data_IF_426913801941
#
_entry.id   IF_426913801941
#
_cell.length_a   1.000
_cell.length_b   1.000
_cell.length_c   1.000
_cell.angle_alpha   90.00
_cell.angle_beta   90.00
_cell.angle_gamma   90.00
#
_symmetry.space_group_name_H-M   'P 1'
#
loop_
_entity.id
_entity.type
_entity.pdbx_description
1 polymer ?
#
# COMPACT_ATOMS: atom_id res chain seq x y z
N UNK A 1 27.88 -50.22 2.31
CA UNK A 1 27.34 -49.56 1.06
C UNK A 1 26.72 -48.50 1.42
N UNK A 2 26.78 -47.76 2.71
CA UNK A 2 26.05 -46.49 2.39
C UNK A 2 26.89 -44.95 2.00
N UNK A 3 28.42 -44.80 2.19
CA UNK A 3 28.93 -44.10 1.77
C UNK A 3 28.71 -43.49 0.38
N UNK A 4 28.52 -44.22 -0.61
CA UNK A 4 28.65 -43.81 -1.83
C UNK A 4 27.52 -43.15 -2.37
N UNK A 5 26.35 -43.28 -2.05
CA UNK A 5 24.94 -42.17 -2.22
C UNK A 5 25.24 -41.10 -1.18
N UNK A 6 26.17 -40.39 -0.25
CA UNK A 6 25.74 -39.00 0.18
C UNK A 6 26.41 -37.99 -0.57
N UNK A 7 27.88 -38.49 -1.35
CA UNK A 7 28.66 -38.04 -2.20
C UNK A 7 27.98 -37.75 -3.40
N UNK A 8 26.60 -38.34 -4.18
CA UNK A 8 25.79 -37.90 -5.57
C UNK A 8 25.36 -37.29 -4.79
N UNK A 9 24.25 -37.15 -3.72
CA UNK A 9 23.44 -36.33 -3.36
C UNK A 9 23.95 -35.00 -3.25
N UNK A 10 25.38 -34.74 -2.17
CA UNK A 10 25.88 -33.93 -2.31
C UNK A 10 26.36 -32.75 -3.29
N UNK A 11 26.74 -33.51 -4.76
CA UNK A 11 26.79 -33.05 -5.73
C UNK A 11 25.80 -32.58 -6.87
N UNK A 12 24.63 -33.31 -6.77
CA UNK A 12 23.34 -32.91 -7.55
C UNK A 12 22.79 -32.07 -6.84
N UNK A 13 22.88 -31.87 -5.61
CA UNK A 13 22.55 -30.35 -4.42
C UNK A 13 22.96 -29.16 -5.28
N UNK A 14 24.70 -29.38 -5.15
CA UNK A 14 25.40 -27.96 -6.08
C UNK A 14 25.11 -27.86 -7.09
N UNK A 15 25.09 -28.65 -7.72
CA UNK A 15 24.27 -28.58 -9.31
C UNK A 15 22.74 -27.59 -9.54
N UNK A 16 21.69 -28.16 -8.78
CA UNK A 16 20.40 -27.14 -8.26
C UNK A 16 20.89 -26.10 -8.38
N UNK A 17 21.90 -26.10 -6.50
CA UNK A 17 22.03 -24.36 -6.55
C UNK A 17 22.63 -23.53 -7.06
N UNK A 18 23.39 -24.54 -8.20
CA UNK A 18 23.95 -23.19 -9.27
C UNK A 18 23.18 -23.34 -10.61
N UNK A 19 22.48 -23.50 -10.61
CA UNK A 19 20.90 -23.62 -12.19
C UNK A 19 19.87 -22.63 -11.08
N UNK A 20 20.04 -22.64 -10.22
CA UNK A 20 18.91 -21.76 -9.13
C UNK A 20 19.68 -20.50 -9.31
N UNK A 21 20.64 -20.23 -8.61
CA UNK A 21 21.57 -18.93 -8.83
C UNK A 21 21.45 -17.98 -10.09
N UNK A 22 21.75 -19.31 -11.30
CA UNK A 22 21.97 -18.29 -12.27
C UNK A 22 20.60 -17.98 -12.72
N UNK A 23 19.33 -18.83 -12.23
CA UNK A 23 17.59 -18.22 -12.74
C UNK A 23 18.13 -17.07 -11.83
N UNK A 24 17.84 -16.85 -10.64
CA UNK A 24 17.42 -15.83 -9.53
C UNK A 24 18.16 -14.83 -9.97
N UNK A 25 19.44 -14.63 -10.11
CA UNK A 25 20.54 -13.34 -10.95
C UNK A 25 20.05 -13.12 -12.30
N UNK A 26 18.97 -13.78 -13.22
CA UNK A 26 17.99 -13.34 -14.18
C UNK A 26 17.20 -12.40 -13.58
N UNK A 27 16.42 -13.33 -12.98
CA UNK A 27 15.72 -12.49 -12.26
C UNK A 27 15.38 -11.24 -11.77
N UNK A 28 16.74 -11.15 -10.86
CA UNK A 28 17.09 -10.31 -10.29
C UNK A 28 17.16 -8.77 -10.60
N UNK A 29 18.16 -9.40 -11.97
CA UNK A 29 18.53 -8.60 -13.30
C UNK A 29 16.99 -7.48 -14.03
N UNK A 30 16.24 -8.79 -14.12
CA UNK A 30 15.20 -8.22 -14.72
C UNK A 30 13.94 -7.21 -13.76
N UNK A 31 14.03 -7.56 -12.83
CA UNK A 31 13.13 -6.75 -11.86
C UNK A 31 13.85 -5.72 -11.59
N UNK A 32 15.68 -5.55 -11.61
CA UNK A 32 16.25 -4.40 -10.92
C UNK A 32 15.91 -2.89 -11.99
N UNK A 33 16.04 -3.42 -14.00
CA UNK A 33 15.38 -2.79 -14.66
C UNK A 33 13.91 -2.21 -15.08
N UNK A 34 13.49 -3.27 -14.62
CA UNK A 34 11.54 -3.26 -14.29
C UNK A 34 11.26 -2.17 -13.38
N UNK A 35 11.98 -1.93 -12.36
CA UNK A 35 11.89 -1.20 -11.02
C UNK A 35 12.82 0.10 -11.40
N UNK A 36 13.69 -0.11 -12.24
CA UNK A 36 15.02 1.22 -12.30
C UNK A 36 13.87 1.85 -13.33
N UNK A 37 13.19 1.69 -14.50
CA UNK A 37 12.56 2.46 -15.26
C UNK A 37 11.04 3.11 -14.56
N UNK A 38 10.45 2.14 -13.82
CA UNK A 38 9.13 2.22 -13.13
C UNK A 38 9.69 3.34 -12.22
N UNK A 39 10.28 2.96 -11.31
CA UNK A 39 11.13 3.95 -10.18
C UNK A 39 11.62 5.61 -10.58
N UNK A 40 11.93 5.25 -11.62
CA UNK A 40 12.62 6.73 -12.48
C UNK A 40 11.85 7.36 -12.79
N UNK A 41 10.52 7.03 -13.93
CA UNK A 41 9.25 7.69 -14.34
C UNK A 41 9.07 8.57 -13.39
N UNK A 42 8.11 8.06 -12.52
CA UNK A 42 7.42 7.94 -11.33
C UNK A 42 8.14 9.06 -10.24
N UNK A 43 9.59 9.23 -10.15
CA UNK A 43 10.48 9.70 -9.17
C UNK A 43 10.28 11.31 -10.59
N UNK A 44 10.74 11.22 -11.69
CA UNK A 44 10.60 12.39 -12.58
C UNK A 44 9.81 13.27 -12.61
N UNK A 45 8.45 12.77 -12.98
CA UNK A 45 7.56 13.49 -12.44
C UNK A 45 6.89 14.20 -11.01
N UNK A 46 7.26 13.00 -9.83
CA UNK A 46 7.15 13.92 -8.46
C UNK A 46 7.83 14.46 -7.98
N UNK A 47 9.50 14.86 -8.68
CA UNK A 47 10.23 15.83 -8.25
C UNK A 47 9.82 17.12 -9.20
N UNK A 48 9.70 17.23 -10.59
CA UNK A 48 9.06 18.31 -11.07
C UNK A 48 8.07 18.90 -10.29
N UNK A 49 6.73 18.03 -10.25
CA UNK A 49 6.01 18.43 -9.32
C UNK A 49 5.80 19.34 -7.58
N UNK A 50 7.09 18.54 -7.44
CA UNK A 50 7.58 18.74 -5.54
C UNK A 50 8.37 19.97 -5.71
N UNK A 51 9.15 20.12 -6.61
CA UNK A 51 9.90 21.46 -6.61
C UNK A 51 8.83 22.49 -6.99
N UNK A 52 7.88 22.48 -7.86
CA UNK A 52 6.57 23.41 -7.58
C UNK A 52 6.25 24.29 -6.89
N UNK A 53 5.79 22.38 -6.28
CA UNK A 53 5.16 23.11 -5.15
C UNK A 53 6.16 23.43 -3.67
N UNK A 54 7.04 22.99 -3.51
CA UNK A 54 8.01 23.45 -3.20
C UNK A 54 8.65 25.13 -2.93
N UNK A 55 8.62 25.47 -4.06
CA UNK A 55 8.76 26.78 -4.61
C UNK A 55 7.90 27.61 -3.93
N UNK A 56 6.33 27.49 -4.95
CA UNK A 56 5.42 27.99 -4.43
C UNK A 56 4.98 27.98 -3.15
N UNK A 57 4.85 27.10 -2.04
CA UNK A 57 5.04 26.88 -0.54
C UNK A 57 5.97 27.93 -0.17
N UNK A 58 6.96 27.75 -0.01
CA UNK A 58 8.34 28.89 0.00
C UNK A 58 7.79 30.79 -0.01
N UNK A 59 7.62 30.56 -1.36
CA UNK A 59 7.01 31.93 -1.89
C UNK A 59 5.91 32.50 -0.81
N UNK A 60 4.81 31.49 -0.64
CA UNK A 60 3.50 31.46 0.30
C UNK A 60 4.54 32.23 1.47
N UNK A 61 5.13 31.15 2.32
CA UNK A 61 5.70 31.46 3.64
C UNK A 61 6.41 32.92 3.83
N UNK A 62 7.06 33.53 2.63
CA UNK A 62 7.98 34.92 2.51
C UNK A 62 7.16 35.55 2.89
N UNK A 63 5.89 35.55 1.93
CA UNK A 63 4.85 36.88 1.88
C UNK A 63 4.34 36.54 3.18
N UNK A 64 3.86 35.69 3.58
CA UNK A 64 3.31 35.85 5.41
C UNK A 64 4.23 36.60 6.24
N UNK A 65 5.75 36.23 6.13
CA UNK A 65 6.75 36.61 7.01
C UNK A 65 6.94 38.32 7.18
N UNK A 66 6.28 38.35 5.10
CA UNK A 66 6.41 39.61 5.22
C UNK A 66 5.74 40.63 5.69
N UNK A 67 4.12 40.30 5.53
CA UNK A 67 2.81 40.76 6.13
C UNK A 67 2.69 41.03 7.60
N UNK A 68 4.02 39.82 8.16
CA UNK A 68 4.47 40.03 10.03
C UNK A 68 4.94 40.99 10.08
N UNK A 69 6.03 41.40 9.21
CA UNK A 69 7.06 42.40 9.76
C UNK A 69 6.69 43.60 9.23
N UNK A 70 5.51 43.90 8.17
CA UNK A 70 5.07 44.87 8.33
C UNK A 70 3.68 45.19 9.03
N UNK A 71 2.86 44.35 9.66
CA UNK A 71 2.13 44.69 10.70
C UNK A 71 3.08 44.76 12.11
N UNK A 72 4.47 44.26 12.24
CA UNK A 72 5.28 44.49 13.25
C UNK A 72 5.49 45.97 13.45
N UNK A 73 6.03 46.53 12.23
CA UNK A 73 6.56 47.95 11.77
C UNK A 73 5.16 49.09 12.36
N UNK A 74 4.26 48.58 11.51
CA UNK A 74 2.95 49.52 11.67
C UNK A 74 2.19 49.30 13.36
N UNK A 75 2.42 48.41 13.87
CA UNK A 75 1.93 48.15 15.10
C UNK A 75 3.12 48.74 16.36
N UNK A 76 4.55 48.83 15.92
CA UNK A 76 6.05 49.35 16.82
C UNK A 76 5.88 48.89 17.61
N UNK A 77 5.72 47.19 17.44
CA UNK A 77 6.07 46.20 18.71
C UNK A 77 6.76 45.22 17.37
N UNK A 78 7.79 44.56 17.53
CA UNK A 78 8.41 43.70 16.38
C UNK A 78 7.51 42.06 16.65
N UNK A 79 7.40 41.82 18.10
CA UNK A 79 6.75 40.13 17.72
C UNK A 79 5.14 39.84 17.33
N UNK A 80 4.33 41.60 17.86
CA UNK A 80 2.88 41.69 17.83
C UNK A 80 2.69 41.33 16.17
N UNK A 81 3.11 41.58 14.72
CA UNK A 81 2.72 40.96 13.51
C UNK A 81 2.85 39.71 13.61
N UNK A 82 3.80 39.33 14.00
CA UNK A 82 3.89 37.75 13.87
C UNK A 82 2.85 37.03 14.78
N UNK A 83 2.31 37.28 16.04
CA UNK A 83 1.10 36.78 17.14
C UNK A 83 0.04 37.14 16.08
N UNK A 84 -0.41 37.97 15.34
CA UNK A 84 -1.33 38.60 14.38
C UNK A 84 -1.10 37.82 13.23
N UNK A 85 -0.80 37.38 12.78
CA UNK A 85 -0.58 36.28 11.40
C UNK A 85 -0.70 35.13 11.77
N UNK A 86 0.00 34.62 12.97
CA UNK A 86 -0.38 33.25 13.23
C UNK A 86 -1.48 32.86 13.71
N UNK A 87 -2.58 33.57 14.11
CA UNK A 87 -3.90 33.58 14.10
C UNK A 87 -4.61 32.71 13.29
N UNK A 88 -4.62 33.32 11.82
CA UNK A 88 -5.26 32.45 11.03
C UNK A 88 -4.76 31.56 10.64
N UNK A 89 -3.58 31.44 10.40
CA UNK A 89 -2.24 30.17 10.39
C UNK A 89 -2.65 29.03 11.03
N UNK A 90 -3.25 29.13 12.44
CA UNK A 90 -3.31 28.65 13.49
C UNK A 90 -4.39 27.95 13.09
N UNK A 91 -5.67 28.93 13.49
CA UNK A 91 -7.07 28.39 12.63
C UNK A 91 -6.89 27.20 11.45
N UNK A 92 -6.24 27.38 10.92
CA UNK A 92 -6.57 27.05 9.17
C UNK A 92 -5.69 25.61 9.47
N UNK A 93 -4.69 25.30 10.50
CA UNK A 93 -3.68 24.40 10.57
C UNK A 93 -5.00 23.74 11.39
N UNK A 94 -5.67 24.00 12.84
CA UNK A 94 -6.10 23.09 13.32
C UNK A 94 -7.47 22.56 13.08
N UNK A 95 -8.25 23.64 11.54
CA UNK A 95 -9.24 22.77 10.86
C UNK A 95 -8.70 21.88 9.95
N UNK A 96 -7.85 22.02 9.48
CA UNK A 96 -7.00 20.99 8.51
C UNK A 96 -6.50 19.61 9.34
N UNK A 97 -6.23 19.59 10.72
CA UNK A 97 -5.90 18.52 11.79
C UNK A 97 -7.55 17.72 12.22
N UNK A 98 -7.88 18.90 12.44
CA UNK A 98 -9.55 17.88 13.18
C UNK A 98 -10.19 17.44 11.33
N UNK A 99 -10.14 17.91 10.63
CA UNK A 99 -10.83 17.51 9.18
C UNK A 99 -10.02 15.87 9.22
N UNK A 100 -8.50 15.98 9.04
CA UNK A 100 -8.10 14.99 8.22
C UNK A 100 -8.51 13.22 9.37
N UNK A 101 -8.46 13.45 10.65
CA UNK A 101 -8.66 11.78 11.05
C UNK A 101 -10.14 11.17 11.00
N UNK A 102 -11.17 11.97 10.54
CA UNK A 102 -12.80 11.31 10.53
C UNK A 102 -12.74 11.04 9.33
N UNK A 103 -12.11 11.65 8.32
CA UNK A 103 -12.84 11.20 6.95
C UNK A 103 -11.48 10.32 6.53
N UNK A 104 -10.71 9.83 7.18
CA UNK A 104 -10.18 8.60 6.09
C UNK A 104 -10.04 7.45 7.04
N UNK A 105 -10.90 7.31 7.84
CA UNK A 105 -10.97 5.68 8.89
C UNK A 105 -12.25 5.37 8.20
N UNK A 106 -13.48 6.30 8.21
CA UNK A 106 -14.51 5.83 7.13
C UNK A 106 -14.84 5.44 6.03
N UNK A 107 -14.14 5.82 5.37
CA UNK A 107 -13.48 4.97 4.16
C UNK A 107 -12.65 3.87 3.87
N UNK A 108 -11.76 3.57 5.25
CA UNK A 108 -10.97 2.49 4.78
C UNK A 108 -12.30 1.52 5.63
N UNK A 109 -12.36 1.44 6.78
CA UNK A 109 -13.16 0.91 7.56
C UNK A 109 -14.53 -0.17 6.10
N UNK A 110 -15.17 0.88 5.65
CA UNK A 110 -15.86 0.43 4.49
C UNK A 110 -15.23 -1.19 3.51
N UNK A 111 -13.90 -0.50 3.37
CA UNK A 111 -13.30 -1.44 2.42
C UNK A 111 -13.04 -2.74 2.88
N UNK A 112 -12.71 -3.01 4.37
CA UNK A 112 -12.74 -3.55 5.27
C UNK A 112 -12.97 -4.60 5.26
N UNK A 113 -14.67 -4.09 5.52
CA UNK A 113 -16.09 -4.91 5.90
C UNK A 113 -16.18 -5.82 5.07
N UNK A 114 -16.35 -5.44 3.88
CA UNK A 114 -16.73 -5.83 2.52
C UNK A 114 -15.99 -6.68 1.87
N UNK A 115 -14.54 -6.78 1.95
CA UNK A 115 -13.58 -7.79 2.06
C UNK A 115 -13.92 -8.74 2.65
N UNK A 116 -13.57 -8.54 4.06
CA UNK A 116 -13.82 -9.58 5.21
C UNK A 116 -15.08 -10.40 4.90
N UNK A 117 -16.18 -10.03 4.67
CA UNK A 117 -17.46 -10.25 4.58
C UNK A 117 -17.34 -11.62 3.28
N UNK A 118 -16.54 -10.71 2.17
CA UNK A 118 -16.60 -11.44 1.05
C UNK A 118 -15.84 -12.53 0.77
N UNK A 119 -15.08 -12.58 1.75
CA UNK A 119 -13.78 -13.73 2.13
C UNK A 119 -14.75 -14.83 2.93
N UNK A 120 -15.44 -14.30 3.82
CA UNK A 120 -15.93 -15.41 4.85
C UNK A 120 -16.91 -15.97 4.00
N UNK A 121 -18.04 -15.15 3.55
CA UNK A 121 -18.81 -15.79 2.30
C UNK A 121 -18.12 -16.99 1.05
N UNK A 122 -17.36 -16.20 0.99
CA UNK A 122 -16.68 -17.14 -0.50
C UNK A 122 -16.03 -18.56 0.17
N UNK A 123 -15.77 -18.61 1.92
CA UNK A 123 -14.94 -19.48 2.65
C UNK A 123 -16.36 -20.82 3.24
N UNK A 124 -17.11 -19.91 3.09
CA UNK A 124 -18.63 -20.95 3.67
C UNK A 124 -18.87 -21.28 3.00
N UNK A 125 -19.16 -20.80 1.09
CA UNK A 125 -19.51 -21.17 -0.14
C UNK A 125 -19.04 -22.46 -0.82
N UNK A 126 -17.69 -22.56 -0.81
CA UNK A 126 -16.21 -23.37 -0.79
C UNK A 126 -16.82 -24.85 0.15
N UNK A 127 -17.15 -25.01 1.67
CA UNK A 127 -17.23 -25.53 2.59
C UNK A 127 -18.54 -26.35 1.91
N UNK A 128 -19.76 -25.59 1.93
CA UNK A 128 -20.63 -26.50 1.67
C UNK A 128 -20.91 -26.94 0.60
N UNK A 129 -19.80 -26.82 -0.41
CA UNK A 129 -19.94 -27.39 -1.69
C UNK A 129 -19.09 -28.76 -2.31
N UNK A 130 -18.33 -29.02 -1.02
CA UNK A 130 -17.64 -30.03 -0.92
C UNK A 130 -18.50 -31.71 -0.49
N UNK A 131 -19.58 -31.05 0.26
CA UNK A 131 -20.05 -32.11 1.16
C UNK A 131 -21.79 -32.93 0.01
N UNK A 132 -22.12 -32.76 -1.10
CA UNK A 132 -22.74 -32.87 -1.88
C UNK A 132 -22.64 -33.34 -3.10
N UNK A 133 -21.72 -34.27 -3.43
CA UNK A 133 -21.63 -35.09 -4.26
C UNK A 133 -23.04 -36.21 -4.45
N UNK A 134 -24.21 -36.16 -5.30
CA UNK A 134 -24.91 -36.91 -4.77
C UNK A 134 -24.60 -38.43 -5.18
N UNK A 135 -24.40 -39.36 -4.25
CA UNK A 135 -23.87 -41.06 -4.65
C UNK A 135 -24.60 -41.47 -5.51
N UNK A 136 -24.21 -42.14 -6.37
CA UNK A 136 -24.57 -42.28 -7.39
C UNK A 136 -24.76 -43.75 -7.09
N UNK A 137 -25.89 -44.76 -6.41
CA UNK A 137 -25.80 -46.36 -6.48
C UNK A 137 -27.22 -46.85 -6.88
N UNK A 138 -27.61 -47.96 -7.08
CA UNK A 138 -27.87 -48.48 -8.05
C UNK A 138 -29.17 -48.69 -7.91
N UNK A 139 -29.86 -48.89 -9.18
CA UNK A 139 -31.51 -49.40 -9.63
C UNK A 139 -31.51 -50.80 -8.92
N UNK A 140 -32.84 -50.83 -8.27
CA UNK A 140 -33.39 -51.88 -7.57
C UNK A 140 -34.48 -51.94 -7.87
N UNK A 141 -35.48 -53.09 -8.30
CA UNK A 141 -37.28 -53.14 -8.98
C UNK A 141 -37.62 -53.27 -7.99
N UNK A 142 -39.11 -53.04 -7.67
CA UNK A 142 -40.32 -53.36 -7.46
C UNK A 142 -40.93 -52.73 -6.20
N UNK A 143 -42.42 -52.45 -6.11
CA UNK A 143 -43.10 -53.30 -6.64
C UNK A 143 -44.41 -52.21 -6.67
N UNK A 144 -45.40 -51.66 -7.11
CA UNK A 144 -46.77 -51.44 -7.40
C UNK A 144 -48.04 -52.34 -6.27
N UNK A 145 -48.74 -51.32 -6.09
CA UNK A 145 -50.00 -51.77 -5.11
C UNK A 145 -50.29 -50.56 -4.29
N UNK A 146 -50.75 -49.37 -4.07
CA UNK A 146 -52.60 -49.08 -4.53
C UNK A 146 -52.74 -48.05 -4.12
#
# INVERSE_FOLDING_TARGET
MSEKNSDQLGKRFRTITGDLKLYIEKRIELLLLNIGEQYSQWMAESIQKLTGIFLLFGAFVFVLVAVAIYLGELLGWPGLGYVIVSIPLFVTGLFFFYLKPRSLAENLQQHFESELIKALTQNVEQDGKKHNEPLNLPESTEEKVN
#
